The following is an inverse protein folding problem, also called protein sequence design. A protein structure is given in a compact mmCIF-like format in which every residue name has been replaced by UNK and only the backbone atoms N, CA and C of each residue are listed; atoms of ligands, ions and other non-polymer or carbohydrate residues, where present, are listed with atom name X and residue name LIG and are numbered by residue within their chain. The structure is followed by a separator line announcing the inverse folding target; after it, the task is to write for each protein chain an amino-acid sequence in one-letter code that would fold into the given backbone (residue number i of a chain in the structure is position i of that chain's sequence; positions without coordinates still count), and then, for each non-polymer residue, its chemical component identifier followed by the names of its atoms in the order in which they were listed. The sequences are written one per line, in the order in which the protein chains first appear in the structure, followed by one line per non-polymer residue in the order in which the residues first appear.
data_IF_225147646159
#
_entry.id   IF_225147646159
#
_cell.length_a   1.000
_cell.length_b   1.000
_cell.length_c   1.000
_cell.angle_alpha   90.00
_cell.angle_beta   90.00
_cell.angle_gamma   90.00
#
_symmetry.space_group_name_H-M   'P 1'
#
loop_
_entity.id
_entity.type
_entity.pdbx_description
1 polymer ?
#
# COMPACT_ATOMS: atom_id res chain seq x y z
N UNK A 1 -3.33 -2.82 -21.59
CA UNK A 1 -3.96 -4.16 -20.29
C UNK A 1 -5.10 -4.84 -20.68
N UNK A 2 -5.36 -5.81 -20.87
CA UNK A 2 -6.38 -6.51 -20.86
C UNK A 2 -7.15 -6.82 -19.47
N UNK A 3 -8.51 -6.62 -19.90
CA UNK A 3 -9.24 -7.70 -18.77
C UNK A 3 -9.40 -9.18 -18.90
N UNK A 4 -8.82 -9.63 -17.83
CA UNK A 4 -9.09 -11.40 -17.69
C UNK A 4 -10.19 -11.41 -16.86
N UNK A 5 -10.69 -11.48 -15.54
CA UNK A 5 -11.60 -11.10 -15.08
C UNK A 5 -12.03 -10.73 -13.95
N UNK A 6 -12.89 -10.20 -13.22
CA UNK A 6 -13.36 -9.11 -12.27
C UNK A 6 -14.33 -10.12 -10.88
N UNK A 7 -14.23 -9.01 -10.16
CA UNK A 7 -15.20 -9.89 -9.10
C UNK A 7 -15.77 -8.42 -8.36
N UNK A 8 -16.83 -8.22 -8.05
CA UNK A 8 -17.79 -7.03 -7.81
C UNK A 8 -17.94 -6.83 -5.75
N UNK A 9 -16.66 -7.53 -5.64
CA UNK A 9 -16.15 -7.61 -3.62
C UNK A 9 -17.86 -7.30 -3.08
N UNK A 10 -18.73 -7.96 -3.28
CA UNK A 10 -20.30 -7.51 -2.98
C UNK A 10 -20.43 -6.15 -2.65
N UNK A 11 -19.69 -5.43 -3.29
CA UNK A 11 -19.60 -3.58 -3.50
C UNK A 11 -18.77 -3.08 -1.71
N UNK A 12 -17.93 -3.70 -1.53
CA UNK A 12 -17.45 -3.25 -0.84
C UNK A 12 -16.27 -2.41 -0.60
N UNK A 13 -15.85 -1.15 -0.01
CA UNK A 13 -15.02 -0.37 -0.44
C UNK A 13 -13.35 -1.10 0.12
N UNK A 14 -12.92 -1.33 -1.27
CA UNK A 14 -11.70 -2.16 -1.27
C UNK A 14 -10.42 -0.66 -0.68
N UNK A 15 -9.57 -1.61 -0.39
CA UNK A 15 -8.28 -1.04 -0.18
C UNK A 15 -6.99 -1.70 -0.68
N UNK A 16 -6.61 -2.98 0.14
CA UNK A 16 -5.43 -3.45 -0.18
C UNK A 16 -5.90 -5.10 -1.06
N UNK A 17 -5.03 -5.14 -2.09
CA UNK A 17 -5.07 -6.64 -2.58
C UNK A 17 -3.59 -7.12 -2.42
N UNK A 18 -3.81 -8.52 -1.80
CA UNK A 18 -2.46 -9.41 -1.50
C UNK A 18 -3.47 -10.66 -1.90
N UNK A 19 -1.91 -11.05 -2.74
CA UNK A 19 -2.27 -12.13 -3.92
C UNK A 19 -1.00 -13.40 -2.66
N UNK A 20 -1.55 -14.54 -2.62
CA UNK A 20 -1.04 -15.47 -1.89
C UNK A 20 -0.82 -16.78 -2.66
N UNK A 21 0.59 -17.49 -2.90
CA UNK A 21 0.32 -18.86 -3.54
C UNK A 21 0.30 -19.86 -1.92
N UNK A 22 -1.01 -20.94 -1.91
CA UNK A 22 -1.14 -21.79 -1.28
C UNK A 22 -0.88 -22.91 -2.10
N UNK A 23 -0.27 -23.63 -2.08
CA UNK A 23 0.02 -24.74 -2.64
C UNK A 23 -0.15 -24.55 -4.18
N UNK A 24 -1.07 -25.12 -4.96
CA UNK A 24 -1.64 -24.92 -6.34
C UNK A 24 -2.55 -23.60 -6.31
N UNK A 25 -2.87 -23.41 -5.19
CA UNK A 25 -4.04 -22.19 -5.20
C UNK A 25 -3.27 -20.57 -5.57
N UNK A 26 -4.11 -20.03 -5.99
CA UNK A 26 -3.89 -18.10 -5.56
C UNK A 26 -4.86 -18.19 -5.32
N UNK A 27 -4.49 -17.14 -3.54
CA UNK A 27 -5.33 -17.01 -3.02
C UNK A 27 -5.47 -15.58 -2.87
N UNK A 28 -6.55 -14.68 -3.17
CA UNK A 28 -6.69 -12.71 -2.85
C UNK A 28 -7.02 -12.89 -1.22
N UNK A 29 -6.40 -12.16 -0.58
CA UNK A 29 -6.69 -11.46 0.57
C UNK A 29 -7.39 -10.05 0.18
N UNK A 30 -7.98 -9.47 0.18
CA UNK A 30 -8.51 -7.91 0.08
C UNK A 30 -9.19 -7.41 1.53
N UNK A 31 -8.32 -6.16 1.93
CA UNK A 31 -8.68 -5.59 2.73
C UNK A 31 -9.48 -4.28 2.30
N UNK A 32 -10.94 -3.98 3.43
CA UNK A 32 -11.65 -2.67 2.95
C UNK A 32 -11.60 -1.97 3.55
N UNK A 33 -11.90 -0.69 3.60
CA UNK A 33 -12.52 0.28 4.29
C UNK A 33 -14.05 0.08 5.04
N UNK A 34 -14.22 1.04 6.17
CA UNK A 34 -15.16 0.96 6.95
C UNK A 34 -16.66 0.80 6.08
N UNK A 35 -17.58 0.54 6.61
CA UNK A 35 -19.18 0.13 6.04
C UNK A 35 -19.43 -1.57 5.80
N UNK A 36 -20.50 -1.79 5.26
CA UNK A 36 -21.07 -2.64 5.68
C UNK A 36 -22.07 -3.39 4.38
N UNK A 37 -21.76 -4.81 4.21
CA UNK A 37 -22.22 -5.35 3.34
C UNK A 37 -23.09 -6.91 3.38
N UNK A 38 -24.00 -7.25 2.50
CA UNK A 38 -24.35 -8.43 2.54
C UNK A 38 -23.34 -9.86 2.02
N UNK A 39 -23.06 -10.49 3.05
CA UNK A 39 -22.30 -11.38 2.94
C UNK A 39 -23.16 -12.59 2.01
N UNK A 40 -22.50 -13.25 1.01
CA UNK A 40 -23.69 -14.11 0.07
C UNK A 40 -23.19 -15.40 1.02
N UNK A 41 -22.33 -15.82 1.28
CA UNK A 41 -22.37 -17.27 2.12
C UNK A 41 -23.26 -17.26 3.37
N UNK A 42 -23.25 -16.22 4.45
CA UNK A 42 -23.51 -16.16 5.76
C UNK A 42 -25.40 -16.02 5.34
N UNK A 43 -25.60 -14.80 4.35
CA UNK A 43 -26.74 -14.35 3.99
C UNK A 43 -27.21 -13.11 5.14
N UNK A 44 -26.14 -12.98 5.68
CA UNK A 44 -26.35 -11.57 6.72
C UNK A 44 -25.48 -10.14 6.41
N UNK A 45 -25.72 -9.13 6.57
CA UNK A 45 -24.88 -8.11 6.56
C UNK A 45 -24.10 -8.11 7.70
N UNK A 46 -22.71 -7.72 7.55
CA UNK A 46 -21.59 -7.81 8.09
C UNK A 46 -20.83 -6.68 7.27
N UNK A 47 -20.44 -5.94 8.63
CA UNK A 47 -19.10 -4.79 8.59
C UNK A 47 -18.04 -5.59 7.76
N UNK A 48 -17.59 -4.26 6.98
CA UNK A 48 -16.41 -4.65 5.93
C UNK A 48 -15.87 -5.18 6.83
N UNK A 49 -14.26 -5.98 6.32
CA UNK A 49 -13.08 -6.84 6.71
C UNK A 49 -12.03 -6.42 5.50
N UNK A 50 -11.98 -7.88 5.75
CA UNK A 50 -11.04 -8.74 4.28
C UNK A 50 -12.05 -10.11 3.92
N UNK A 51 -12.07 -9.85 2.70
CA UNK A 51 -12.43 -10.55 1.36
C UNK A 51 -11.72 -11.59 1.20
N UNK A 52 -11.64 -13.29 1.16
CA UNK A 52 -10.85 -13.84 0.39
C UNK A 52 -11.66 -14.70 -1.04
N UNK A 53 -10.71 -14.27 -1.80
CA UNK A 53 -11.31 -15.54 -3.20
C UNK A 53 -10.59 -15.67 -3.82
N UNK A 54 -10.59 -17.38 -4.49
CA UNK A 54 -9.40 -17.83 -5.40
C UNK A 54 -9.67 -17.60 -6.20
N UNK A 55 -8.33 -17.04 -6.82
CA UNK A 55 -8.04 -16.44 -8.10
C UNK A 55 -7.10 -17.18 -9.23
N UNK A 56 -6.81 -18.54 -8.76
CA UNK A 56 -6.33 -19.73 -9.27
C UNK A 56 -6.95 -19.46 -10.74
N UNK A 57 -7.71 -19.45 -11.05
CA UNK A 57 -8.23 -19.16 -12.31
C UNK A 57 -8.66 -17.86 -12.27
N UNK A 58 -7.79 -16.80 -13.13
CA UNK A 58 -8.12 -15.28 -12.92
C UNK A 58 -9.37 -15.38 -13.73
N UNK A 59 -9.58 -15.42 -14.75
CA UNK A 59 -10.65 -15.30 -15.40
C UNK A 59 -12.68 -15.49 -14.69
N UNK A 60 -12.10 -16.44 -13.88
CA UNK A 60 -13.05 -16.86 -12.51
C UNK A 60 -13.04 -16.69 -11.05
N UNK A 61 -12.85 -15.30 -10.89
CA UNK A 61 -12.40 -15.25 -9.07
C UNK A 61 -13.76 -15.58 -8.56
N UNK A 62 -13.07 -16.94 -7.21
CA UNK A 62 -14.38 -17.45 -6.53
C UNK A 62 -14.38 -16.57 -5.06
N UNK A 63 -15.42 -15.98 -4.58
CA UNK A 63 -15.54 -16.01 -3.18
C UNK A 63 -15.30 -17.09 -2.05
N UNK A 64 -14.52 -16.96 -1.04
CA UNK A 64 -13.99 -18.39 -0.42
C UNK A 64 -14.61 -17.84 0.65
N UNK A 65 -14.40 -17.07 1.22
CA UNK A 65 -14.92 -16.09 3.00
C UNK A 65 -14.52 -14.51 2.94
N UNK A 66 -15.59 -13.94 3.90
CA UNK A 66 -15.28 -12.89 4.81
C UNK A 66 -15.00 -12.76 6.32
N UNK A 67 -13.56 -11.64 6.56
CA UNK A 67 -13.79 -12.16 7.94
C UNK A 67 -13.95 -10.81 8.24
N UNK A 68 -14.98 -10.24 9.06
CA UNK A 68 -15.42 -9.00 9.60
C UNK A 68 -14.52 -8.08 9.76
N UNK A 69 -14.98 -6.97 9.77
CA UNK A 69 -14.01 -6.02 10.45
C UNK A 69 -14.84 -5.07 11.63
N UNK A 70 -14.07 -4.06 11.85
CA UNK A 70 -14.21 -3.49 12.74
C UNK A 70 -16.02 -2.46 11.97
N UNK A 71 -16.53 -2.42 12.58
CA UNK A 71 -17.80 -2.08 12.73
C UNK A 71 -17.12 0.23 12.07
N UNK A 72 -17.86 0.31 11.06
CA UNK A 72 -17.24 1.99 10.95
C UNK A 72 -18.81 2.82 12.40
N UNK A 73 -17.32 3.78 12.43
CA UNK A 73 -18.16 4.86 13.50
C UNK A 73 -19.20 5.66 12.72
N UNK A 74 -20.28 5.93 12.86
CA UNK A 74 -21.33 6.26 12.21
C UNK A 74 -21.19 8.31 12.73
N UNK A 75 -20.45 8.43 13.54
CA UNK A 75 -20.15 10.08 13.85
C UNK A 75 -18.42 10.40 13.10
N UNK A 76 -17.64 9.03 12.57
CA UNK A 76 -16.15 9.41 12.10
C UNK A 76 -16.52 9.59 10.82
N UNK A 77 -15.87 11.30 10.35
CA UNK A 77 -15.57 11.95 9.34
C UNK A 77 -14.31 10.40 8.41
N UNK A 78 -14.78 10.06 7.26
CA UNK A 78 -13.67 9.51 6.23
C UNK A 78 -13.94 7.84 6.45
N UNK A 79 -13.18 6.86 6.27
CA UNK A 79 -12.80 6.06 6.51
C UNK A 79 -12.65 4.99 7.41
N UNK A 80 -13.49 5.38 8.81
CA UNK A 80 -13.45 4.17 9.91
C UNK A 80 -13.51 3.36 9.82
N UNK A 81 -13.45 2.27 10.44
CA UNK A 81 -13.59 0.93 10.82
C UNK A 81 -13.00 -0.16 9.52
N UNK A 82 -13.45 -1.23 9.74
CA UNK A 82 -13.45 -2.29 8.20
C UNK A 82 -11.92 -2.65 8.76
N UNK A 83 -11.35 -2.81 7.51
CA UNK A 83 -9.67 -4.01 7.80
C UNK A 83 -8.84 -3.39 6.63
N UNK A 84 -8.15 -2.70 6.90
CA UNK A 84 -7.86 -1.87 5.21
C UNK A 84 -6.51 -2.71 4.74
N UNK A 85 -6.21 -2.85 5.41
CA UNK A 85 -4.45 -4.13 5.13
C UNK A 85 -4.50 -5.27 5.32
N UNK A 86 -4.00 -6.12 4.55
CA UNK A 86 -4.05 -7.58 4.40
C UNK A 86 -2.32 -7.91 3.76
N UNK A 87 -1.75 -8.64 4.93
CA UNK A 87 -0.46 -9.23 4.37
C UNK A 87 -0.83 -10.61 5.03
N UNK A 88 0.43 -11.77 4.01
CA UNK A 88 -0.15 -12.69 4.54
C UNK A 88 1.56 -13.72 4.27
N UNK A 89 1.72 -14.26 5.16
CA UNK A 89 3.11 -15.09 5.31
C UNK A 89 2.66 -16.25 6.01
N UNK A 90 4.21 -17.79 5.30
CA UNK A 90 4.33 -18.68 5.79
C UNK A 90 5.50 -19.28 5.90
N UNK A 91 6.10 -19.95 6.48
CA UNK A 91 7.40 -20.30 6.56
C UNK A 91 7.99 -19.41 8.01
N UNK A 92 7.32 -18.90 8.50
CA UNK A 92 7.40 -17.88 10.15
C UNK A 92 8.73 -19.35 10.73
N UNK A 93 9.89 -18.28 11.27
CA UNK A 93 10.90 -19.38 11.89
C UNK A 93 10.52 -19.89 12.93
N UNK A 94 9.77 -19.51 13.80
CA UNK A 94 9.12 -20.19 14.93
C UNK A 94 7.81 -20.27 14.55
N UNK A 95 7.31 -21.03 13.90
CA UNK A 95 5.84 -21.44 13.83
C UNK A 95 5.47 -22.77 12.64
N UNK A 96 4.84 -23.11 12.37
CA UNK A 96 4.87 -24.20 11.59
C UNK A 96 4.56 -23.78 9.83
N UNK A 97 5.41 -24.02 9.56
CA UNK A 97 6.00 -23.88 8.17
C UNK A 97 4.34 -24.48 7.02
N UNK A 98 3.85 -24.98 7.66
CA UNK A 98 2.92 -25.54 6.21
C UNK A 98 1.69 -24.36 6.95
N UNK A 99 1.86 -23.64 7.65
CA UNK A 99 0.67 -22.39 7.88
C UNK A 99 1.03 -21.46 6.96
N UNK A 100 -0.30 -20.45 6.80
CA UNK A 100 -0.05 -19.26 6.42
C UNK A 100 -0.99 -18.44 7.54
N UNK A 101 -0.75 -17.64 7.47
CA UNK A 101 -1.11 -16.30 8.49
C UNK A 101 -1.35 -15.40 8.03
N UNK A 102 -2.17 -14.46 8.22
CA UNK A 102 -2.49 -13.41 7.56
C UNK A 102 -2.58 -12.40 8.65
N UNK A 103 -1.93 -11.22 8.49
CA UNK A 103 -1.88 -10.11 9.37
C UNK A 103 -2.65 -8.87 8.69
N UNK A 104 -3.70 -8.28 9.50
CA UNK A 104 -4.46 -7.09 8.99
C UNK A 104 -4.75 -6.42 10.38
N UNK A 105 -4.78 -5.33 10.04
CA UNK A 105 -5.48 -3.72 10.66
C UNK A 105 -6.71 -4.54 10.90
N UNK A 106 -7.19 -3.94 12.18
CA UNK A 106 -8.95 -4.59 12.53
C UNK A 106 -9.23 -2.85 12.97
N UNK A 107 -9.96 -2.46 11.73
CA UNK A 107 -10.47 -1.14 11.89
C UNK A 107 -9.36 0.15 12.23
N UNK A 108 -9.75 1.07 13.47
CA UNK A 108 -8.70 2.18 14.33
C UNK A 108 -8.09 1.72 14.89
N UNK A 109 -8.26 0.48 15.76
CA UNK A 109 -8.08 -0.10 17.27
C UNK A 109 -7.35 -1.22 17.44
N UNK A 110 -6.89 -1.92 16.19
CA UNK A 110 -5.98 -2.91 16.77
C UNK A 110 -4.83 -3.56 15.72
N UNK A 111 -4.08 -4.60 15.52
CA UNK A 111 -3.57 -5.21 14.52
C UNK A 111 -4.16 -6.74 14.97
N UNK A 112 -4.26 -7.68 14.06
CA UNK A 112 -4.88 -9.27 14.06
C UNK A 112 -3.99 -10.03 13.46
N UNK A 113 -3.46 -11.16 14.16
CA UNK A 113 -3.50 -12.27 13.02
C UNK A 113 -4.30 -13.60 13.13
N UNK A 114 -4.37 -14.07 11.53
CA UNK A 114 -5.35 -14.70 11.23
C UNK A 114 -4.69 -16.08 10.85
N UNK A 115 -5.43 -17.41 11.39
CA UNK A 115 -4.67 -18.16 10.28
C UNK A 115 -5.71 -18.42 9.39
N UNK A 116 -5.16 -18.53 8.00
CA UNK A 116 -5.81 -18.79 6.70
C UNK A 116 -5.03 -20.09 5.73
N UNK A 117 -4.71 -20.68 6.45
CA UNK A 117 -4.26 -21.86 5.80
C UNK A 117 -5.20 -22.51 5.06
N UNK A 118 -6.56 -22.95 5.64
CA UNK A 118 -7.73 -23.35 4.92
C UNK A 118 -8.23 -21.87 4.94
N UNK A 119 -8.56 -20.83 3.29
CA UNK A 119 -8.99 -19.83 3.47
C UNK A 119 -10.53 -19.68 3.24
N UNK A 120 -10.60 -21.03 3.67
CA UNK A 120 -12.33 -20.97 3.47
C UNK A 120 -12.87 -21.34 5.14
N UNK A 121 -12.23 -21.29 5.81
CA UNK A 121 -12.18 -21.32 7.27
C UNK A 121 -11.25 -20.52 8.31
N UNK A 122 -11.12 -19.35 8.08
CA UNK A 122 -10.05 -18.47 8.76
C UNK A 122 -10.52 -17.72 10.43
N UNK A 123 -9.64 -18.57 10.78
CA UNK A 123 -9.62 -18.22 12.51
C UNK A 123 -8.54 -17.34 13.10
N UNK A 124 -8.95 -16.83 13.95
CA UNK A 124 -7.76 -15.60 14.49
C UNK A 124 -7.08 -16.59 15.53
N UNK A 125 -5.73 -15.85 15.50
CA UNK A 125 -4.57 -16.42 16.01
C UNK A 125 -4.36 -15.72 17.33
N UNK A 126 -4.20 -14.37 17.36
CA UNK A 126 -4.20 -13.48 17.92
C UNK A 126 -4.61 -12.07 17.94
N UNK A 127 -4.84 -11.01 19.19
CA UNK A 127 -4.66 -9.57 18.57
C UNK A 127 -2.97 -8.96 19.09
N UNK A 128 -2.37 -8.47 18.07
CA UNK A 128 -0.95 -8.01 18.42
C UNK A 128 -0.98 -7.11 19.21
N UNK A 129 -1.67 -6.36 19.22
CA UNK A 129 -1.55 -5.35 19.67
C UNK A 129 -3.01 -4.49 19.57
N UNK A 130 -3.89 -3.43 20.88
CA UNK A 130 -5.21 -3.20 20.85
C UNK A 130 -4.89 -1.47 21.18
N UNK A 131 -6.34 -0.93 21.36
CA UNK A 131 -6.22 0.48 22.62
C UNK A 131 -5.87 1.14 21.35
N UNK A 132 -5.56 0.93 20.01
CA UNK A 132 -4.94 2.45 19.32
C UNK A 132 -6.33 3.24 18.35
N UNK A 133 -5.79 4.08 17.98
CA UNK A 133 -6.66 4.46 16.56
C UNK A 133 -5.79 4.48 15.58
N UNK A 134 -6.41 5.04 14.53
CA UNK A 134 -6.43 5.47 13.41
C UNK A 134 -5.22 4.08 12.58
N UNK A 135 -5.39 2.97 13.34
CA UNK A 135 -4.62 1.58 12.25
C UNK A 135 -4.68 1.74 11.07
N UNK A 136 -3.62 1.88 10.33
CA UNK A 136 -3.41 1.71 8.71
C UNK A 136 -2.75 0.67 8.14
N UNK A 137 -1.93 0.77 7.74
CA UNK A 137 -0.53 0.08 6.73
C UNK A 137 -0.10 -0.83 7.94
N UNK A 138 0.53 -1.92 7.10
CA UNK A 138 1.25 -2.49 8.09
C UNK A 138 2.30 -3.52 7.04
N UNK A 139 3.72 -3.48 7.63
CA UNK A 139 4.94 -4.90 6.85
C UNK A 139 5.02 -5.90 7.27
N UNK A 140 5.52 -7.06 6.76
CA UNK A 140 5.73 -8.01 7.41
C UNK A 140 6.72 -8.80 6.54
N UNK A 141 7.86 -9.16 6.95
CA UNK A 141 9.04 -9.68 6.81
C UNK A 141 8.62 -11.27 7.35
N UNK A 142 8.29 -12.20 5.89
CA UNK A 142 7.85 -13.31 6.31
C UNK A 142 9.60 -14.52 6.72
N UNK A 143 10.63 -14.24 6.10
CA UNK A 143 12.18 -14.66 6.62
C UNK A 143 12.21 -14.22 8.17
N UNK A 144 11.65 -12.91 8.53
CA UNK A 144 12.22 -12.60 9.52
C UNK A 144 11.29 -13.13 10.74
N UNK A 145 10.03 -12.42 10.42
CA UNK A 145 9.01 -12.52 11.63
C UNK A 145 8.56 -10.86 11.61
N UNK A 146 9.71 -10.17 11.27
CA UNK A 146 10.17 -8.61 11.77
C UNK A 146 8.16 -7.72 11.57
N UNK A 147 7.17 -7.29 11.56
CA UNK A 147 6.20 -6.68 11.24
C UNK A 147 6.63 -4.92 12.04
N UNK A 148 6.00 -4.23 10.73
CA UNK A 148 5.93 -2.86 11.16
C UNK A 148 4.59 -2.11 11.15
N UNK A 149 3.77 -1.81 11.99
CA UNK A 149 2.45 -1.41 11.84
C UNK A 149 2.58 0.07 12.51
N UNK A 150 1.65 0.35 11.91
CA UNK A 150 1.50 1.81 11.44
C UNK A 150 -0.49 2.05 12.05
N UNK A 151 -0.03 3.05 13.12
CA UNK A 151 -1.54 3.48 13.85
C UNK A 151 -0.82 4.52 14.54
N UNK A 152 -1.82 5.38 15.45
CA UNK A 152 -1.78 6.03 16.36
C UNK A 152 -1.90 5.00 18.18
N UNK A 153 -1.04 6.33 18.56
CA UNK A 153 -1.05 5.53 19.88
C UNK A 153 -0.99 6.81 21.15
N UNK A 154 -2.02 6.16 22.41
CA UNK A 154 -1.97 7.56 23.30
C UNK A 154 -0.74 8.09 23.63
N UNK A 155 -0.48 9.45 24.42
CA UNK A 155 0.79 10.04 24.25
C UNK A 155 1.48 10.27 23.21
N UNK A 156 1.55 9.87 22.20
CA UNK A 156 2.42 10.18 21.14
C UNK A 156 1.62 11.44 20.08
N UNK A 157 2.26 12.35 19.56
CA UNK A 157 1.86 14.00 19.32
C UNK A 157 1.35 13.93 17.91
N UNK A 158 1.72 12.74 17.34
CA UNK A 158 0.71 12.17 15.54
C UNK A 158 -0.17 11.32 15.32
N UNK A 159 -1.34 11.46 14.38
CA UNK A 159 -2.32 10.88 14.12
C UNK A 159 -1.66 9.44 14.29
N UNK A 160 -0.38 9.04 13.26
CA UNK A 160 0.44 7.83 12.92
C UNK A 160 1.69 7.81 13.20
N UNK A 161 2.11 6.80 13.70
CA UNK A 161 3.83 6.51 13.79
C UNK A 161 3.63 5.04 13.91
N UNK A 162 5.00 4.10 13.98
CA UNK A 162 5.22 2.98 13.83
C UNK A 162 5.37 2.20 15.03
N UNK A 163 4.81 1.02 15.32
CA UNK A 163 4.88 -0.06 16.25
C UNK A 163 5.61 -1.18 15.75
N UNK A 164 6.76 -1.64 16.35
CA UNK A 164 7.29 -2.68 15.69
C UNK A 164 7.33 -4.63 16.17
N UNK A 165 6.83 -5.18 15.71
CA UNK A 165 7.19 -6.44 16.34
C UNK A 165 7.77 -7.48 16.03
N UNK A 166 8.26 -8.07 16.54
CA UNK A 166 8.34 -9.76 16.39
C UNK A 166 7.18 -10.99 16.51
N UNK A 167 7.27 -11.22 15.12
CA UNK A 167 5.82 -11.63 15.11
C UNK A 167 5.84 -13.33 14.58
N UNK A 168 7.92 -14.14 14.59
CA UNK A 168 8.49 -14.51 14.48
C UNK A 168 7.58 -15.77 14.47
N UNK A 169 6.86 -15.95 16.27
CA UNK A 169 5.56 -16.90 17.25
C UNK A 169 4.61 -15.80 16.60
N UNK A 170 3.80 -16.32 15.59
CA UNK A 170 2.53 -15.03 15.32
C UNK A 170 1.73 -15.60 16.92
N UNK A 171 1.85 -16.50 17.54
CA UNK A 171 0.92 -17.12 18.65
C UNK A 171 1.42 -16.06 19.44
N UNK A 172 2.09 -15.54 20.29
CA UNK A 172 3.45 -14.38 20.50
C UNK A 172 4.15 -13.77 20.36
N UNK A 173 3.22 -12.38 20.01
CA UNK A 173 3.78 -11.20 19.78
C UNK A 173 4.79 -10.78 20.70
N UNK A 174 5.89 -10.34 20.31
CA UNK A 174 7.00 -9.74 20.87
C UNK A 174 7.29 -8.33 20.50
N UNK A 175 6.85 -6.99 21.45
CA UNK A 175 7.18 -6.07 21.24
C UNK A 175 8.35 -5.32 20.93
N UNK A 176 9.06 -4.41 20.12
CA UNK A 176 10.71 -4.28 19.92
C UNK A 176 10.53 -2.89 20.06
N UNK A 177 9.51 -2.30 19.56
CA UNK A 177 9.39 -0.60 19.83
C UNK A 177 9.15 0.41 18.98
N UNK A 178 8.50 1.51 19.72
CA UNK A 178 7.53 2.68 19.00
C UNK A 178 8.63 3.61 17.94
N UNK A 179 8.25 4.08 17.11
CA UNK A 179 8.88 5.10 16.12
C UNK A 179 9.00 5.66 14.97
N UNK A 180 8.99 7.32 15.20
CA UNK A 180 8.48 8.01 14.38
C UNK A 180 9.73 9.53 13.84
N UNK A 181 9.41 10.47 13.20
CA UNK A 181 9.93 11.24 13.22
C UNK A 181 10.34 11.82 14.27
N UNK A 182 11.52 12.84 14.69
CA UNK A 182 11.48 13.27 16.19
C UNK A 182 10.26 14.80 15.98
N UNK A 183 10.14 14.80 17.04
CA UNK A 183 8.94 15.85 17.16
C UNK A 183 7.54 15.28 17.47
N UNK A 184 7.11 13.68 17.06
CA UNK A 184 6.07 12.68 17.08
C UNK A 184 5.99 12.19 18.69
N UNK A 185 7.18 12.22 18.93
CA UNK A 185 7.07 10.95 20.49
C UNK A 185 6.89 12.00 21.26
N UNK A 186 6.38 11.31 22.35
CA UNK A 186 5.67 11.96 23.79
C UNK A 186 6.74 13.17 24.66
N UNK A 187 6.37 14.18 25.10
CA UNK A 187 6.90 15.39 25.31
C UNK A 187 7.83 16.16 24.85
N UNK A 188 7.83 16.13 23.32
CA UNK A 188 8.67 16.85 22.44
C UNK A 188 7.64 18.24 22.25
N UNK A 189 8.68 19.30 21.93
CA UNK A 189 7.85 21.11 22.02
C UNK A 189 8.43 21.47 20.71
N UNK A 190 8.61 21.21 19.55
CA UNK A 190 8.34 21.14 18.45
C UNK A 190 7.93 20.91 17.65
N UNK A 191 7.52 21.72 16.40
CA UNK A 191 5.92 21.09 15.48
C UNK A 191 5.95 20.16 15.43
N UNK A 192 5.02 19.24 15.28
CA UNK A 192 4.89 18.13 15.02
C UNK A 192 4.95 17.75 13.15
N UNK A 193 6.02 16.82 12.86
CA UNK A 193 5.98 16.84 11.50
C UNK A 193 4.73 15.80 11.08
N UNK A 194 4.69 15.38 9.76
CA UNK A 194 3.76 14.69 9.03
C UNK A 194 3.38 13.13 9.98
N UNK A 195 2.31 12.62 10.01
CA UNK A 195 2.26 11.32 10.02
C UNK A 195 2.71 10.42 9.41
N UNK A 196 3.18 9.26 9.71
CA UNK A 196 3.55 8.20 9.17
C UNK A 196 2.62 7.63 8.02
N UNK A 197 2.30 7.23 6.94
CA UNK A 197 1.87 6.58 6.02
C UNK A 197 2.66 4.96 5.93
N UNK A 198 3.37 4.63 5.63
CA UNK A 198 3.89 3.30 5.77
C UNK A 198 4.99 3.13 5.76
N UNK A 199 6.16 2.31 5.96
CA UNK A 199 7.27 1.27 5.12
C UNK A 199 6.95 0.59 4.98
N UNK A 200 8.25 0.03 3.73
CA UNK A 200 8.32 -1.07 3.00
C UNK A 200 10.02 -1.59 3.16
N UNK A 201 10.12 -2.83 4.15
CA UNK A 201 11.29 -3.37 3.90
C UNK A 201 12.04 -4.02 3.25
N UNK A 202 13.16 -4.02 3.12
CA UNK A 202 14.20 -4.87 2.48
C UNK A 202 14.87 -6.22 3.32
N UNK A 203 14.34 -6.44 3.84
CA UNK A 203 14.70 -7.54 5.33
C UNK A 203 15.99 -7.17 5.66
N UNK A 204 16.52 -8.41 6.25
CA UNK A 204 17.74 -8.32 6.75
C UNK A 204 19.14 -8.40 5.46
N UNK A 205 18.98 -8.65 4.40
CA UNK A 205 19.71 -8.79 2.99
C UNK A 205 19.88 -7.19 2.73
N UNK A 206 18.79 -6.72 2.45
CA UNK A 206 19.28 -5.06 1.93
C UNK A 206 19.32 -4.60 2.91
N UNK A 207 18.74 -4.76 4.48
CA UNK A 207 19.15 -3.83 5.71
C UNK A 207 18.76 -2.67 5.56
N UNK A 208 17.72 -2.46 5.07
CA UNK A 208 16.72 -0.51 4.80
C UNK A 208 14.90 -0.61 5.13
N UNK A 209 14.85 0.64 5.57
CA UNK A 209 13.57 0.85 5.26
C UNK A 209 13.57 1.95 4.53
N UNK A 210 12.17 2.16 4.07
CA UNK A 210 11.93 3.14 3.01
C UNK A 210 10.49 3.31 3.78
N UNK A 211 10.38 4.83 4.38
CA UNK A 211 9.32 5.33 5.26
C UNK A 211 8.78 6.36 4.51
N UNK A 212 7.51 6.19 4.17
CA UNK A 212 6.60 7.48 3.60
C UNK A 212 5.85 8.49 4.79
N UNK A 213 5.49 9.47 4.89
CA UNK A 213 4.64 10.10 5.73
C UNK A 213 4.41 11.50 4.84
N UNK A 214 3.09 11.88 5.48
CA UNK A 214 2.44 13.16 4.54
C UNK A 214 2.03 12.56 3.30
N UNK A 215 0.30 12.03 3.31
CA UNK A 215 -0.03 11.44 1.78
C UNK A 215 0.27 12.47 0.91
N UNK A 216 -0.59 13.78 1.46
CA UNK A 216 -0.56 14.87 0.21
C UNK A 216 -0.13 15.67 0.54
N UNK A 217 0.51 16.28 1.21
CA UNK A 217 1.32 17.64 2.00
C UNK A 217 2.17 17.45 3.05
N UNK A 218 3.43 18.02 2.86
CA UNK A 218 4.38 18.24 3.90
C UNK A 218 5.23 16.63 3.74
N UNK A 219 4.80 16.25 2.35
CA UNK A 219 5.47 14.39 2.32
C UNK A 219 7.07 14.24 2.81
N UNK A 220 7.53 13.62 3.48
CA UNK A 220 8.82 12.63 3.87
C UNK A 220 9.23 11.58 3.32
N UNK A 221 10.44 11.79 2.48
CA UNK A 221 10.84 9.79 2.14
C UNK A 221 11.90 9.94 3.55
N UNK A 222 11.74 8.80 4.79
CA UNK A 222 12.75 8.45 5.03
C UNK A 222 13.52 7.17 4.56
N UNK A 223 14.77 7.64 4.96
CA UNK A 223 15.77 6.04 4.86
C UNK A 223 16.49 5.73 5.95
N UNK A 224 16.09 4.15 6.29
CA UNK A 224 16.30 3.91 7.93
C UNK A 224 17.23 2.45 7.45
N UNK A 225 18.13 2.39 8.38
CA UNK A 225 18.99 1.14 8.71
C UNK A 225 18.34 0.41 9.68
N UNK A 226 17.35 -0.83 8.89
CA UNK A 226 16.83 -1.56 9.52
C UNK A 226 17.37 -2.25 10.81
N UNK A 227 18.65 -2.77 10.70
CA UNK A 227 19.36 -2.99 12.07
C UNK A 227 19.76 -2.27 13.07
N UNK A 228 19.78 -1.21 12.94
CA UNK A 228 20.02 0.02 13.80
C UNK A 228 18.72 0.56 14.33
N UNK A 229 17.67 0.22 13.50
CA UNK A 229 16.20 0.42 14.21
C UNK A 229 15.64 -0.68 14.71
N UNK A 230 16.15 -1.63 14.87
CA UNK A 230 15.39 -3.20 15.48
C UNK A 230 16.92 -3.22 16.71
N UNK A 231 18.20 -3.11 16.68
CA UNK A 231 18.88 -3.44 17.98
C UNK A 231 19.31 -2.03 18.60
N UNK A 232 19.13 -1.03 18.30
CA UNK A 232 19.21 0.64 18.60
C UNK A 232 18.32 0.93 19.58
N UNK A 233 18.86 1.99 20.91
CA UNK A 233 17.86 2.13 21.96
C UNK A 233 17.03 2.63 21.41
N UNK A 234 15.70 2.10 22.44
CA UNK A 234 14.83 2.05 22.48
C UNK A 234 13.77 3.39 22.87
N UNK A 235 14.23 3.83 24.18
CA UNK A 235 13.53 5.49 24.19
C UNK A 235 13.36 6.24 23.38
N UNK A 236 12.28 6.66 23.21
CA UNK A 236 11.82 7.51 22.05
C UNK A 236 11.98 9.05 22.01
N UNK A 237 13.42 9.11 22.44
CA UNK A 237 14.15 10.28 22.17
C UNK A 237 14.53 10.87 21.02
N UNK A 238 14.64 12.07 20.63
CA UNK A 238 15.30 12.70 19.31
C UNK A 238 16.41 12.09 18.71
N UNK A 239 17.71 11.48 19.90
CA UNK A 239 18.48 11.65 19.61
C UNK A 239 18.52 10.04 18.85
N UNK A 240 17.45 9.26 19.74
CA UNK A 240 17.38 7.48 19.56
C UNK A 240 16.44 7.35 18.12
N UNK A 241 15.73 8.28 18.16
CA UNK A 241 14.59 8.46 16.57
C UNK A 241 15.95 8.82 15.54
N UNK A 242 16.75 9.55 15.76
CA UNK A 242 17.44 10.04 14.40
C UNK A 242 18.55 9.19 14.33
N UNK A 243 18.84 7.85 15.11
CA UNK A 243 20.07 6.99 15.56
C UNK A 243 20.20 6.12 14.08
N UNK A 244 18.82 5.48 13.43
CA UNK A 244 18.96 5.10 12.16
C UNK A 244 18.79 5.36 11.19
N UNK A 245 18.31 6.27 11.05
CA UNK A 245 18.16 7.26 10.04
C UNK A 245 19.28 7.27 9.22
N UNK A 246 19.41 7.07 8.05
CA UNK A 246 20.58 7.23 6.87
C UNK A 246 20.39 8.69 5.99
N UNK A 247 19.00 8.65 5.52
CA UNK A 247 18.26 9.88 4.70
C UNK A 247 17.25 10.74 5.05
N UNK A 248 16.99 11.76 4.97
CA UNK A 248 15.54 12.39 4.73
C UNK A 248 15.08 13.24 3.64
N UNK A 249 14.33 13.18 2.86
CA UNK A 249 14.27 14.49 2.35
C UNK A 249 12.59 14.76 2.82
N UNK A 250 12.23 15.98 2.60
CA UNK A 250 11.29 16.75 2.79
C UNK A 250 10.49 17.49 1.55
N UNK A 251 9.71 16.46 1.15
CA UNK A 251 9.29 17.22 -0.33
C UNK A 251 8.46 18.88 0.12
N UNK A 252 8.15 19.19 -0.96
CA UNK A 252 7.29 20.60 -1.02
C UNK A 252 5.88 20.65 -0.51
N UNK A 253 5.29 21.69 -0.10
CA UNK A 253 4.21 21.64 0.71
C UNK A 253 3.19 21.09 0.19
N UNK A 254 2.85 21.01 -1.02
CA UNK A 254 1.81 20.38 -1.52
C UNK A 254 2.14 19.16 -1.89
N UNK A 255 3.13 18.50 -1.92
CA UNK A 255 3.67 17.29 -2.63
C UNK A 255 3.16 16.20 -1.00
N UNK A 256 3.13 14.86 -1.20
CA UNK A 256 2.84 13.86 -0.29
C UNK A 256 3.52 12.92 -0.88
N UNK A 257 4.01 12.23 0.19
CA UNK A 257 4.50 10.93 0.16
C UNK A 257 3.65 9.62 1.04
N UNK A 258 2.70 8.81 0.18
CA UNK A 258 1.78 7.75 0.91
C UNK A 258 2.70 6.69 0.71
N UNK A 259 3.08 6.27 -0.35
CA UNK A 259 4.20 4.94 -0.66
C UNK A 259 5.64 5.24 -1.35
N UNK A 260 6.83 4.68 -0.39
CA UNK A 260 8.28 5.26 -1.05
C UNK A 260 8.55 3.58 -1.44
N UNK A 261 8.53 3.29 -2.54
CA UNK A 261 8.72 1.61 -3.66
C UNK A 261 10.17 1.63 -3.48
N UNK A 262 11.12 1.03 -2.97
CA UNK A 262 12.65 0.59 -3.46
C UNK A 262 13.13 0.23 -4.91
N UNK A 263 13.41 0.83 -5.70
CA UNK A 263 13.98 -0.25 -7.21
C UNK A 263 15.76 -0.11 -6.84
N UNK A 264 15.92 -1.35 -6.51
CA UNK A 264 17.55 -1.33 -6.24
C UNK A 264 18.14 -2.13 -7.19
N UNK A 265 19.41 -1.54 -7.74
CA UNK A 265 19.79 -2.29 -8.57
C UNK A 265 20.17 -2.58 -10.28
N UNK A 266 19.34 -1.38 -10.54
CA UNK A 266 18.83 -0.95 -11.85
C UNK A 266 20.40 -0.99 -12.55
N UNK A 267 20.86 -1.56 -13.78
CA UNK A 267 21.67 -1.40 -14.56
C UNK A 267 20.69 -0.49 -15.55
N UNK A 268 21.72 0.44 -15.87
CA UNK A 268 21.62 1.81 -17.12
C UNK A 268 22.31 2.09 -17.95
N UNK A 269 21.86 1.12 -18.86
CA UNK A 269 23.01 0.98 -20.37
C UNK A 269 23.82 2.43 -21.16
N UNK A 270 23.41 3.71 -20.82
CA UNK A 270 23.65 5.14 -20.68
C UNK A 270 24.81 5.31 -19.99
N UNK A 271 25.10 4.39 -18.47
CA UNK A 271 26.11 5.05 -18.23
C UNK A 271 27.08 3.58 -17.98
N UNK A 272 27.32 2.47 -19.41
CA UNK A 272 28.26 1.64 -19.68
C UNK A 272 29.53 1.83 -19.12
N UNK A 273 29.68 2.85 -19.57
CA UNK A 273 31.25 3.98 -19.63
C UNK A 273 31.90 4.48 -18.43
N UNK A 274 30.63 4.46 -17.36
CA UNK A 274 30.69 5.55 -16.25
C UNK A 274 32.16 4.86 -15.26
N UNK A 275 32.71 5.73 -15.07
CA UNK A 275 34.11 5.43 -14.01
C UNK A 275 33.32 4.32 -12.31
N UNK A 276 32.16 5.10 -12.00
CA UNK A 276 31.41 4.39 -10.89
C UNK A 276 30.61 3.41 -11.06
N UNK A 277 30.44 3.03 -12.23
CA UNK A 277 29.60 1.24 -12.50
C UNK A 277 28.34 2.26 -13.09
N UNK A 278 27.26 1.64 -13.55
CA UNK A 278 26.41 1.62 -14.53
C UNK A 278 25.36 1.21 -13.46
N UNK A 279 25.28 1.04 -12.55
CA UNK A 279 24.45 0.20 -11.46
C UNK A 279 24.15 1.40 -10.45
N UNK A 280 22.13 1.68 -10.34
CA UNK A 280 21.94 2.62 -9.56
C UNK A 280 20.83 2.29 -9.03
N UNK A 281 20.64 2.75 -7.87
CA UNK A 281 19.60 2.45 -6.73
C UNK A 281 18.20 3.63 -6.33
N UNK A 282 17.26 3.10 -7.09
CA UNK A 282 16.12 4.54 -6.96
C UNK A 282 15.05 4.34 -5.74
N UNK A 283 14.73 5.02 -5.36
CA UNK A 283 13.12 4.93 -4.37
C UNK A 283 12.28 6.01 -5.75
N UNK A 284 10.77 5.50 -5.90
CA UNK A 284 9.96 5.71 -6.44
C UNK A 284 8.59 6.33 -4.93
N UNK A 285 8.80 7.35 -4.73
CA UNK A 285 8.15 8.12 -4.02
C UNK A 285 6.49 8.61 -4.72
N UNK A 286 5.18 8.07 -4.23
CA UNK A 286 3.64 7.86 -4.53
C UNK A 286 3.24 9.06 -3.75
N UNK A 287 2.42 10.18 -4.13
CA UNK A 287 1.63 10.82 -3.42
C UNK A 287 0.46 10.33 -3.55
N UNK A 288 -0.57 11.12 -2.37
CA UNK A 288 -2.36 10.40 -2.52
C UNK A 288 -2.97 11.76 -2.86
N UNK A 289 -3.85 11.73 -4.00
CA UNK A 289 -4.83 12.64 -4.17
C UNK A 289 -6.11 12.08 -3.09
N UNK A 290 -6.11 13.49 -2.61
CA UNK A 290 -7.49 13.13 -1.62
C UNK A 290 -8.67 14.09 -2.39
N UNK A 291 -8.68 15.27 -3.22
CA UNK A 291 -9.77 16.46 -2.80
C UNK A 291 -10.05 15.88 -4.60
N UNK A 292 -11.79 15.96 -4.37
CA UNK A 292 -12.25 15.46 -5.89
C UNK A 292 -12.20 16.46 -6.90
N UNK A 293 -12.12 16.14 -8.07
CA UNK A 293 -12.52 16.95 -9.35
C UNK A 293 -11.20 17.95 -9.13
N UNK A 294 -9.80 17.73 -8.68
CA UNK A 294 -8.92 18.27 -9.06
C UNK A 294 -9.00 20.11 -8.32
N UNK A 295 -9.24 19.17 -6.86
CA UNK A 295 -9.45 20.71 -6.21
C UNK A 295 -8.44 20.53 -5.41
N UNK A 296 -7.16 20.17 -5.68
CA UNK A 296 -5.98 20.11 -4.78
C UNK A 296 -4.66 19.89 -5.89
N UNK A 297 -3.40 20.64 -5.98
CA UNK A 297 -2.49 20.03 -6.68
C UNK A 297 -2.21 18.99 -7.09
N UNK A 298 -1.92 18.52 -8.30
CA UNK A 298 -1.85 16.96 -8.77
C UNK A 298 -0.98 16.34 -7.81
N UNK A 299 -0.87 15.05 -7.49
CA UNK A 299 -0.12 14.16 -6.77
C UNK A 299 0.53 13.07 -8.21
N UNK A 300 1.79 12.76 -7.69
CA UNK A 300 2.16 12.04 -8.63
C UNK A 300 3.44 11.05 -8.14
N UNK A 301 3.96 10.24 -9.10
CA UNK A 301 4.81 9.60 -8.78
C UNK A 301 5.93 10.05 -8.96
N UNK A 302 7.41 10.37 -7.72
CA UNK A 302 8.87 10.88 -8.13
C UNK A 302 9.81 9.95 -8.32
N UNK A 303 10.45 9.95 -8.56
CA UNK A 303 11.64 8.72 -8.72
C UNK A 303 12.94 9.49 -7.89
N UNK A 304 13.62 9.38 -6.85
CA UNK A 304 14.90 9.19 -6.44
C UNK A 304 15.83 8.94 -6.96
N UNK A 305 17.12 9.02 -6.97
CA UNK A 305 18.51 8.38 -6.94
C UNK A 305 18.75 8.51 -6.08
N UNK A 306 19.30 7.23 -5.15
CA UNK A 306 19.75 7.01 -3.85
C UNK A 306 20.98 5.79 -3.69
N UNK A 307 21.48 6.14 -5.35
CA UNK A 307 22.68 5.46 -5.16
C UNK A 307 23.76 5.71 -3.93
N UNK A 308 23.90 7.27 -3.82
CA UNK A 308 24.14 7.57 -2.60
C UNK A 308 23.01 7.77 -1.29
N UNK A 309 22.85 6.90 -0.78
CA UNK A 309 21.85 6.72 0.21
C UNK A 309 21.73 8.20 1.47
N UNK A 310 22.88 8.56 1.58
CA UNK A 310 23.02 9.64 2.35
C UNK A 310 22.26 11.06 2.39
N UNK A 311 22.12 11.01 0.29
CA UNK A 311 22.07 11.93 -0.71
C UNK A 311 21.47 11.99 -1.65
N UNK A 312 19.92 11.43 -1.03
CA UNK A 312 18.93 11.38 -2.18
C UNK A 312 18.71 12.45 -3.13
N UNK A 313 18.49 12.17 -4.52
CA UNK A 313 18.68 13.18 -5.30
C UNK A 313 16.83 13.15 -6.14
N UNK A 314 16.43 13.91 -6.17
CA UNK A 314 15.08 13.64 -7.30
C UNK A 314 15.47 13.90 -9.02
N UNK A 315 15.00 13.54 -9.81
CA UNK A 315 15.62 12.73 -10.90
C UNK A 315 14.40 12.66 -12.36
N UNK A 316 13.44 12.39 -11.67
CA UNK A 316 12.01 12.27 -12.54
C UNK A 316 10.67 12.15 -11.85
N UNK A 317 9.97 13.31 -12.48
CA UNK A 317 8.53 12.45 -11.96
C UNK A 317 7.22 12.10 -13.14
N UNK A 318 6.41 11.22 -12.84
CA UNK A 318 5.54 10.86 -14.03
C UNK A 318 3.82 10.76 -13.43
N UNK A 319 3.17 11.62 -13.76
CA UNK A 319 1.65 11.74 -13.98
C UNK A 319 1.05 11.36 -15.49
N UNK A 320 -0.60 10.76 -15.37
CA UNK A 320 -1.04 10.39 -16.15
C UNK A 320 -1.28 11.52 -17.20
N UNK A 321 -1.18 11.35 -18.46
CA UNK A 321 -1.06 12.87 -19.60
C UNK A 321 -2.91 13.27 -19.62
N UNK A 322 -2.85 14.70 -19.39
CA UNK A 322 -4.48 15.19 -19.28
C UNK A 322 -4.68 16.33 -20.93
N UNK A 323 -3.93 15.56 -21.79
CA UNK A 323 -3.49 16.74 -23.18
C UNK A 323 -4.96 15.82 -23.93
N UNK A 324 -5.23 14.81 -24.32
CA UNK A 324 -6.05 13.63 -24.51
C UNK A 324 -7.81 13.34 -23.51
N UNK A 325 -7.27 13.71 -22.42
CA UNK A 325 -9.05 13.73 -21.72
C UNK A 325 -8.57 14.91 -20.61
N UNK A 326 -10.25 14.92 -20.17
CA UNK A 326 -10.39 15.66 -19.05
C UNK A 326 -10.73 15.34 -17.89
N UNK A 327 -9.82 14.25 -16.88
CA UNK A 327 -10.43 13.51 -15.69
C UNK A 327 -10.88 14.35 -14.86
N UNK A 328 -10.63 15.80 -14.39
CA UNK A 328 -11.14 16.24 -13.25
C UNK A 328 -13.00 16.32 -14.06
N UNK A 329 -13.24 16.47 -15.08
CA UNK A 329 -14.91 16.39 -15.50
C UNK A 329 -15.05 15.08 -15.16
N UNK A 330 -14.73 13.85 -15.00
CA UNK A 330 -15.27 12.47 -14.63
C UNK A 330 -15.72 12.55 -13.30
N UNK A 331 -15.36 13.28 -12.24
CA UNK A 331 -15.76 13.06 -11.30
C UNK A 331 -14.69 12.39 -10.09
N UNK A 332 -14.73 12.50 -8.88
CA UNK A 332 -13.96 11.71 -8.21
C UNK A 332 -12.29 12.17 -7.45
N UNK A 333 -12.09 11.67 -7.17
CA UNK A 333 -10.36 11.57 -7.00
C UNK A 333 -9.89 11.91 -8.74
N UNK A 334 -8.68 12.58 -8.73
CA UNK A 334 -7.70 12.16 -9.95
C UNK A 334 -6.49 12.68 -9.76
N UNK A 335 -5.39 11.76 -9.43
CA UNK A 335 -4.01 11.65 -9.30
C UNK A 335 -3.58 10.47 -9.10
N UNK A 336 -2.24 10.13 -8.18
CA UNK A 336 -1.83 9.05 -7.79
C UNK A 336 -2.55 8.35 -6.33
N UNK A 337 -2.47 7.54 -5.89
CA UNK A 337 -2.66 6.72 -4.32
C UNK A 337 -1.43 5.93 -4.11
N UNK A 338 -1.30 4.90 -5.41
CA UNK A 338 -0.18 3.94 -4.44
C UNK A 338 0.28 3.37 -5.50
N UNK A 339 1.23 2.59 -5.19
CA UNK A 339 2.15 1.51 -6.19
C UNK A 339 1.57 0.10 -5.58
N UNK A 340 2.30 -0.85 -6.83
CA UNK A 340 2.21 -2.19 -6.61
C UNK A 340 3.16 -2.06 -5.03
N UNK A 341 3.60 -3.17 -4.49
CA UNK A 341 4.51 -3.35 -2.67
C UNK A 341 4.59 -4.53 -3.17
N UNK A 342 4.81 -5.80 -4.09
CA UNK A 342 5.42 -6.92 -4.56
C UNK A 342 6.59 -6.58 -5.39
N UNK A 343 7.72 -7.41 -5.12
CA UNK A 343 8.87 -7.01 -5.79
C UNK A 343 9.21 -8.30 -6.78
N UNK A 344 8.12 -8.90 -7.22
CA UNK A 344 7.92 -9.93 -8.17
C UNK A 344 9.35 -9.78 -9.16
N UNK A 345 10.31 -11.00 -9.58
CA UNK A 345 11.41 -10.54 -10.59
C UNK A 345 10.35 -11.03 -11.62
N UNK A 346 9.20 -11.08 -12.31
CA UNK A 346 8.67 -10.64 -12.97
C UNK A 346 8.53 -9.45 -13.64
N UNK A 347 8.01 -8.34 -12.72
CA UNK A 347 8.26 -7.06 -12.70
C UNK A 347 9.25 -5.82 -12.04
N UNK A 348 9.71 -6.48 -11.03
CA UNK A 348 10.76 -5.63 -10.52
C UNK A 348 11.36 -5.24 -10.97
N UNK A 349 11.92 -4.00 -11.10
CA UNK A 349 13.22 -3.02 -11.74
C UNK A 349 12.38 -2.94 -13.20
N UNK A 350 10.96 -3.19 -13.54
CA UNK A 350 10.99 -3.23 -15.35
C UNK A 350 9.23 -2.47 -15.05
N UNK A 351 8.51 -3.28 -14.75
CA UNK A 351 7.38 -2.37 -14.67
C UNK A 351 7.10 -1.97 -13.47
N UNK A 352 6.71 -0.70 -13.01
CA UNK A 352 5.98 -0.25 -11.64
C UNK A 352 4.02 0.00 -12.06
N UNK A 353 3.35 -0.53 -11.47
CA UNK A 353 2.30 -0.31 -11.33
C UNK A 353 1.54 0.34 -10.21
N UNK A 354 0.59 1.46 -11.14
CA UNK A 354 0.32 2.70 -10.21
C UNK A 354 -1.60 3.07 -9.88
N UNK A 355 -1.97 3.05 -9.06
CA UNK A 355 -3.45 2.63 -9.21
C UNK A 355 -3.80 4.67 -9.15
N UNK A 356 -4.45 4.72 -10.02
CA UNK A 356 -4.88 6.32 -10.35
C UNK A 356 -6.20 6.51 -9.90
N UNK A 357 -6.77 6.43 -8.83
CA UNK A 357 -8.10 6.67 -8.83
C UNK A 357 -9.33 6.65 -10.18
N UNK A 358 -9.29 7.58 -10.55
CA UNK A 358 -10.44 7.80 -11.51
C UNK A 358 -9.82 7.15 -13.03
N UNK A 359 -8.75 7.84 -13.33
CA UNK A 359 -7.76 7.71 -14.42
C UNK A 359 -7.02 5.70 -13.86
N UNK A 360 -7.88 4.91 -13.20
CA UNK A 360 -7.63 3.65 -13.49
C UNK A 360 -6.23 3.05 -12.90
N UNK A 361 -5.47 1.97 -13.27
CA UNK A 361 -4.44 0.81 -12.98
C UNK A 361 -3.63 1.47 -14.30
N UNK A 362 -2.55 1.97 -13.90
CA UNK A 362 -1.30 2.26 -15.12
C UNK A 362 0.01 1.43 -14.61
N UNK A 363 0.86 1.23 -16.19
CA UNK A 363 1.82 0.83 -15.73
C UNK A 363 3.06 1.14 -16.73
N UNK A 364 4.11 1.88 -15.58
CA UNK A 364 5.19 2.58 -16.04
C UNK A 364 6.38 1.05 -16.38
N UNK A 365 6.96 1.55 -17.89
CA UNK A 365 8.64 1.39 -17.69
C UNK A 365 9.13 1.78 -17.08
N UNK A 366 10.20 1.09 -16.20
CA UNK A 366 11.06 1.77 -15.00
C UNK A 366 12.49 1.56 -14.82
N UNK A 367 12.47 0.66 -16.21
CA UNK A 367 14.42 0.29 -16.29
C UNK A 367 15.15 1.30 -16.64
N UNK A 368 14.57 2.21 -17.06
CA UNK A 368 15.50 3.91 -16.83
C UNK A 368 14.09 4.72 -15.79
N UNK A 369 14.44 4.77 -14.56
CA UNK A 369 13.71 5.80 -13.70
C UNK A 369 14.14 7.48 -14.14
N UNK A 370 14.99 7.70 -15.01
CA UNK A 370 15.46 9.10 -15.18
C UNK A 370 14.28 9.40 -16.06
N UNK A 371 14.19 8.29 -16.68
CA UNK A 371 12.70 8.71 -18.08
C UNK A 371 11.76 7.51 -18.10
N UNK A 372 10.59 7.92 -17.14
CA UNK A 372 9.83 6.42 -16.66
C UNK A 372 8.79 6.69 -18.21
N UNK A 373 8.27 5.76 -18.53
CA UNK A 373 7.33 6.10 -19.97
C UNK A 373 6.09 5.12 -19.26
N UNK A 374 4.69 5.37 -19.49
CA UNK A 374 3.55 4.91 -19.98
C UNK A 374 3.47 4.20 -20.70
N UNK A 375 3.54 2.72 -20.31
CA UNK A 375 3.55 1.47 -21.51
C UNK A 375 2.17 0.86 -21.32
N UNK A 376 0.86 1.08 -20.71
CA UNK A 376 -0.35 0.66 -20.42
C UNK A 376 -1.22 0.96 -19.43
N UNK A 377 -2.31 0.89 -20.31
CA UNK A 377 -3.55 0.88 -18.64
C UNK A 377 -5.08 0.41 -18.63
N UNK A 378 -5.63 0.27 -17.57
CA UNK A 378 -6.62 0.16 -17.65
C UNK A 378 -7.51 0.94 -17.02
N UNK A 379 -8.94 1.83 -17.79
CA UNK A 379 -10.09 2.07 -17.17
C UNK A 379 -10.85 1.66 -16.33
N UNK A 380 -10.91 0.75 -15.12
CA UNK A 380 -12.38 0.06 -14.76
C UNK A 380 -13.92 1.27 -15.14
N UNK A 381 -14.44 0.31 -15.73
CA UNK A 381 -16.03 0.88 -15.69
C UNK A 381 -17.02 0.76 -14.64
N UNK A 382 -17.57 1.64 -14.31
CA UNK A 382 -18.50 2.34 -13.71
C UNK A 382 -19.54 1.27 -13.51
N UNK A 383 -20.32 0.93 -12.81
CA UNK A 383 -21.17 -0.57 -12.18
C UNK A 383 -22.13 0.62 -11.20
N UNK A 384 -23.38 -0.80 -11.39
CA UNK A 384 -24.70 -0.46 -10.11
C UNK A 384 -24.44 -0.09 -8.75
N UNK A 385 -23.07 -0.52 -8.59
CA UNK A 385 -22.36 -0.25 -6.87
C UNK A 385 -21.70 0.47 -6.93
N UNK A 386 -20.96 1.23 -7.92
CA UNK A 386 -20.10 2.25 -7.91
C UNK A 386 -20.50 3.58 -7.24
N UNK A 387 -20.31 4.09 -5.94
CA UNK A 387 -20.54 5.29 -4.89
C UNK A 387 -20.25 6.87 -6.11
N UNK A 388 -21.21 7.45 -5.62
CA UNK A 388 -20.91 9.13 -5.97
C UNK A 388 -19.57 9.65 -4.94
N UNK A 389 -19.17 10.36 -6.05
CA UNK A 389 -18.74 11.27 -5.55
C UNK A 389 -18.73 13.03 -5.78
N UNK A 390 -18.59 13.77 -4.62
CA UNK A 390 -19.28 14.97 -4.77
C UNK A 390 -18.30 16.08 -3.74
N UNK A 391 -18.68 17.37 -5.12
CA UNK A 391 -17.89 18.40 -4.78
C UNK A 391 -18.49 19.98 -4.20
N UNK A 392 -18.14 20.53 -3.21
CA UNK A 392 -18.99 21.83 -2.76
C UNK A 392 -20.22 21.36 -2.05
N UNK A 393 -20.70 22.02 -1.30
CA UNK A 393 -22.01 21.94 -0.36
C UNK A 393 -23.35 23.06 -0.46
N UNK A 394 -23.91 22.05 0.24
CA UNK A 394 -25.50 23.22 0.41
C UNK A 394 -26.01 22.94 -1.61
N UNK A 395 -26.35 24.00 -1.59
CA UNK A 395 -26.98 24.31 -3.01
C UNK A 395 -26.33 24.42 -4.15
N UNK A 396 -24.22 24.45 -3.86
CA UNK A 396 -23.93 24.31 -4.72
C UNK A 396 -23.14 23.01 -4.47
N UNK A 397 -23.74 21.52 -4.33
CA UNK A 397 -23.15 20.39 -3.87
C UNK A 397 -23.74 19.54 -5.36
N UNK A 398 -22.48 19.16 -5.98
CA UNK A 398 -22.80 18.04 -7.24
C UNK A 398 -21.85 17.08 -7.05
N UNK A 399 -23.03 15.87 -7.29
CA UNK A 399 -21.97 14.32 -7.42
C UNK A 399 -21.96 13.45 -8.97
N UNK A 400 -20.74 13.09 -8.43
CA UNK A 400 -20.64 12.22 -10.27
C UNK A 400 -20.25 11.02 -10.07
N UNK A 401 -21.08 10.15 -9.89
CA UNK A 401 -20.44 7.82 -10.42
C UNK A 401 -19.06 7.98 -10.86
N UNK A 402 -18.03 7.44 -9.94
CA UNK A 402 -16.76 7.82 -10.41
C UNK A 402 -16.07 6.53 -9.87
N UNK A 403 -15.08 5.80 -10.39
CA UNK A 403 -14.58 4.69 -9.88
C UNK A 403 -12.96 5.54 -9.49
N UNK A 404 -12.82 4.79 -8.38
CA UNK A 404 -11.62 5.43 -7.42
C UNK A 404 -10.69 4.36 -7.13
N UNK A 405 -9.55 3.71 -8.00
CA UNK A 405 -8.80 2.78 -8.09
C UNK A 405 -7.81 3.25 -7.04
N UNK A 406 -7.77 2.12 -6.15
CA UNK A 406 -7.41 2.77 -4.94
C UNK A 406 -5.75 2.25 -4.77
N UNK A 407 -6.08 0.75 -5.02
CA UNK A 407 -4.44 -0.05 -4.85
C UNK A 407 -4.65 -1.60 -5.70
N UNK A 408 -3.09 -1.34 -6.16
CA UNK A 408 -2.74 -2.53 -7.09
C UNK A 408 -1.50 -3.33 -6.50
N UNK A 409 -1.84 -4.30 -6.89
CA UNK A 409 -0.73 -5.42 -6.87
C UNK A 409 -0.11 -6.56 -7.87
N UNK A 410 0.21 -7.15 -7.69
CA UNK A 410 1.12 -8.62 -9.08
C UNK A 410 1.23 -9.98 -8.18
N UNK A 411 0.86 -10.53 -8.72
CA UNK A 411 1.42 -12.02 -8.77
C UNK A 411 2.45 -12.76 -9.24
N UNK A 412 3.04 -13.69 -9.47
CA UNK A 412 4.60 -14.26 -10.03
C UNK A 412 3.87 -15.30 -11.42
N UNK A 413 2.78 -15.07 -11.58
CA UNK A 413 2.51 -15.34 -13.21
C UNK A 413 1.77 -14.16 -13.53
N UNK A 414 1.97 -12.88 -13.51
CA UNK A 414 2.03 -11.98 -13.85
C UNK A 414 0.28 -11.24 -14.60
N UNK A 415 -0.28 -11.63 -13.26
CA UNK A 415 -1.65 -11.34 -13.35
C UNK A 415 -0.99 -9.53 -12.23
N UNK A 416 -2.03 -8.75 -12.66
CA UNK A 416 -1.82 -7.32 -11.96
C UNK A 416 -3.52 -7.46 -11.50
N UNK A 417 -3.85 -7.14 -10.12
CA UNK A 417 -4.92 -6.74 -9.60
C UNK A 417 -5.23 -5.20 -8.72
N UNK A 418 -6.23 -4.85 -9.62
CA UNK A 418 -7.05 -2.99 -9.10
C UNK A 418 -7.87 -3.80 -8.20
N UNK A 419 -8.05 -2.91 -7.18
CA UNK A 419 -9.07 -2.97 -6.54
C UNK A 419 -9.92 -1.10 -5.96
N UNK A 420 -11.07 -1.26 -6.15
CA UNK A 420 -11.36 0.56 -6.13
C UNK A 420 -12.39 0.61 -4.57
N UNK A 421 -12.18 1.86 -4.27
CA UNK A 421 -12.63 2.23 -2.97
C UNK A 421 -13.90 2.63 -3.01
N UNK A 422 -14.49 2.92 -4.22
CA UNK A 422 -16.14 3.71 -4.70
C UNK A 422 -16.83 2.14 -4.69
N UNK A 423 -16.33 1.19 -4.40
CA UNK A 423 -17.42 0.02 -4.44
C UNK A 423 -17.79 -0.53 -5.40
N UNK A 424 -16.32 -0.53 -6.87
CA UNK A 424 -16.64 -1.03 -7.92
C UNK A 424 -16.12 -2.23 -8.32
N UNK A 425 -15.29 -2.86 -7.19
CA UNK A 425 -15.16 -3.97 -6.73
C UNK A 425 -13.64 -4.34 -6.99
N UNK A 426 -13.14 -5.84 -7.46
CA UNK A 426 -11.79 -5.82 -8.02
C UNK A 426 -11.50 -6.22 -9.87
N UNK A 427 -11.00 -5.62 -10.73
CA UNK A 427 -10.20 -6.20 -11.77
C UNK A 427 -8.84 -6.98 -11.96
N UNK A 428 -8.94 -7.92 -12.29
CA UNK A 428 -7.65 -9.09 -12.48
C UNK A 428 -7.13 -8.86 -14.13
N UNK A 429 -6.03 -8.19 -14.22
CA UNK A 429 -5.16 -7.34 -15.86
C UNK A 429 -4.49 -8.44 -16.17
N UNK A 430 -4.34 -8.39 -17.24
CA UNK A 430 -2.49 -8.98 -18.04
C UNK A 430 -2.29 -7.67 -18.72
N UNK A 431 -0.70 -7.98 -18.71
CA UNK A 431 0.21 -6.88 -19.92
C UNK A 431 -0.47 -7.78 -21.39
N UNK A 432 -0.68 -6.99 -22.39
CA UNK A 432 -1.01 -7.16 -23.71
C UNK A 432 -0.06 -6.40 -24.86
N UNK A 433 0.33 -6.78 -26.12
CA UNK A 433 0.98 -6.42 -27.00
C UNK A 433 2.66 -6.01 -26.93
N UNK A 434 2.98 -4.61 -27.22
CA UNK A 434 4.57 -4.37 -27.04
C UNK A 434 4.98 -4.25 -25.46
N UNK A 435 3.74 -3.40 -24.60
CA UNK A 435 4.31 -3.74 -22.90
C UNK A 435 4.60 -4.99 -21.71
N UNK A 436 3.88 -6.00 -22.97
CA UNK A 436 4.28 -7.51 -22.43
C UNK A 436 5.89 -7.83 -22.67
N UNK A 437 6.69 -7.48 -23.67
CA UNK A 437 7.93 -7.09 -23.89
C UNK A 437 8.87 -6.98 -22.93
N UNK A 438 7.87 -5.62 -22.12
CA UNK A 438 8.88 -4.54 -21.04
C UNK A 438 8.92 -6.12 -19.94
N UNK A 439 7.79 -6.50 -19.78
CA UNK A 439 8.16 -7.68 -18.14
C UNK A 439 8.81 -8.80 -18.12
N UNK A 440 9.51 -9.38 -17.31
CA UNK A 440 10.33 -10.56 -17.44
C UNK A 440 9.55 -12.19 -17.19
N UNK A 441 8.27 -11.78 -18.29
CA UNK A 441 6.76 -13.11 -18.12
C UNK A 441 7.70 -14.33 -18.64
N UNK A 442 7.58 -15.53 -18.39
CA UNK A 442 7.72 -16.76 -18.56
C UNK A 442 7.39 -17.27 -20.10
#
# INVERSE_FOLDING_TARGET
MKLVGSNDLQGRSAYQPTIEKQGDRYIAYIGHHGGKALDPLSGREEPNGTSILDVTDPAQPKYLAHIPGEPADPHATGESGGAQMARVCTGLPHADASKFYLLRSFGDSAHEIWDVTDPTKPSRVTVIVGHLHDTHKNWWECDTGIAYLVSGLSGWRTRRMMQIYDLSDPVHPVFIRNFGLPGQQPGATRPVPSDMHGAISTGPKGNRLYVAYGTTKNGVLQILDRKKLLTGPKEPTDANLRYPQIARVNLPPDVGAHTSFPILGVTLPEFANHKSGNVRDFVAVVGEALDNECQQPRQMVRFFDITTETIPVGVSTWTVPETSENFCAHGGRFGTHSSNENMTPIYYKRVLFLAHFNAGVRALDVRDPFHPTEIAYYIPAVTDKTDKRCVGTGADQHCKVAIQTNNVDVDDRGYIYGVDRANTGMVILELSGEARSVANLP
#
